data_IF_676691626490
#
_entry.id   IF_676691626490
#
_cell.length_a   1.000
_cell.length_b   1.000
_cell.length_c   1.000
_cell.angle_alpha   90.00
_cell.angle_beta   90.00
_cell.angle_gamma   90.00
#
_symmetry.space_group_name_H-M   'P 1'
#
loop_
_entity.id
_entity.type
_entity.pdbx_description
1 polymer ?
#
# COMPACT_ATOMS: atom_id res chain seq x y z
N UNK A 1 3.28 8.81 15.74
CA UNK A 1 3.74 7.66 15.12
C UNK A 1 5.01 8.20 14.39
N UNK A 2 5.99 7.93 15.23
CA UNK A 2 7.14 8.70 14.71
C UNK A 2 8.22 7.72 13.69
N UNK A 3 7.91 6.11 13.96
CA UNK A 3 8.38 5.91 13.29
C UNK A 3 8.32 5.46 11.48
N UNK A 4 6.46 5.60 11.29
CA UNK A 4 5.99 5.81 10.02
C UNK A 4 6.91 7.28 9.51
N UNK A 5 6.87 8.43 10.19
CA UNK A 5 7.20 9.10 9.60
C UNK A 5 8.96 8.94 8.89
N UNK A 6 9.77 8.44 9.88
CA UNK A 6 11.05 7.90 9.37
C UNK A 6 10.98 6.70 8.24
N UNK A 7 10.16 5.90 8.25
CA UNK A 7 10.09 5.16 7.40
C UNK A 7 9.80 5.63 6.15
N UNK A 8 8.78 6.87 5.55
CA UNK A 8 8.61 7.52 4.59
C UNK A 8 9.85 8.54 4.14
N UNK A 9 10.46 8.91 4.90
CA UNK A 9 11.52 9.75 4.94
C UNK A 9 12.51 9.08 4.08
N UNK A 10 12.64 8.03 4.70
CA UNK A 10 13.58 7.25 4.59
C UNK A 10 13.58 6.97 2.85
N UNK A 11 12.28 6.47 2.71
CA UNK A 11 12.02 6.02 1.00
C UNK A 11 11.90 6.92 0.47
N UNK A 12 11.85 8.25 1.09
CA UNK A 12 11.76 9.36 -0.29
C UNK A 12 13.12 9.45 -0.68
N UNK A 13 14.06 9.58 0.26
CA UNK A 13 15.81 9.87 -0.01
C UNK A 13 16.06 8.74 -0.61
N UNK A 14 15.13 7.47 -0.65
CA UNK A 14 15.47 6.54 -1.81
C UNK A 14 15.37 6.33 -3.25
N UNK A 15 14.56 7.34 -3.32
CA UNK A 15 13.46 7.33 -4.55
C UNK A 15 12.74 6.92 -4.79
N UNK A 16 12.32 6.25 -3.40
CA UNK A 16 11.26 4.82 -4.14
C UNK A 16 9.67 4.96 -4.82
N UNK A 17 9.48 6.61 -4.37
CA UNK A 17 8.28 6.92 -4.59
C UNK A 17 8.69 8.07 -5.99
N UNK A 18 7.54 7.58 -7.12
CA UNK A 18 7.63 8.05 -8.40
C UNK A 18 6.51 8.81 -8.65
N UNK A 19 6.64 9.91 -9.54
CA UNK A 19 5.25 10.67 -10.15
C UNK A 19 5.03 10.01 -10.90
N UNK A 20 4.00 9.56 -10.66
CA UNK A 20 2.32 9.01 -11.70
C UNK A 20 2.56 7.28 -11.23
N UNK A 21 3.71 6.61 -10.76
CA UNK A 21 3.53 5.36 -9.89
C UNK A 21 2.07 5.56 -9.06
N UNK A 22 2.05 4.15 -9.04
CA UNK A 22 0.85 3.47 -8.21
C UNK A 22 2.01 2.56 -7.01
N UNK A 23 1.40 3.23 -5.45
CA UNK A 23 1.85 2.11 -4.73
C UNK A 23 0.85 2.10 -3.64
N UNK A 24 1.19 0.40 -3.60
CA UNK A 24 0.33 -0.24 -2.85
C UNK A 24 0.61 -0.57 -1.19
N UNK A 25 -0.65 -0.02 -0.47
CA UNK A 25 -0.59 0.00 1.52
C UNK A 25 -1.48 -1.23 1.33
N UNK A 26 -0.68 -2.03 2.10
CA UNK A 26 -1.40 -3.12 3.01
C UNK A 26 -1.29 -2.75 4.42
N UNK A 27 -2.13 -2.72 4.88
CA UNK A 27 -2.29 -2.33 6.29
C UNK A 27 -2.96 -2.83 7.79
N UNK A 28 -2.37 -3.35 8.13
CA UNK A 28 -3.52 -4.01 9.42
C UNK A 28 -3.22 -3.04 11.05
N UNK A 29 -4.19 -2.44 11.33
CA UNK A 29 -4.20 -1.23 12.20
C UNK A 29 -4.09 -2.05 13.46
N UNK A 30 -4.60 -3.06 13.78
CA UNK A 30 -5.04 -3.91 14.77
C UNK A 30 -3.45 -4.16 15.35
N UNK A 31 -2.73 -4.78 14.39
CA UNK A 31 -1.48 -5.12 14.34
C UNK A 31 -0.41 -3.32 15.34
N UNK A 32 -0.77 -2.68 14.15
CA UNK A 32 0.28 -1.71 14.62
C UNK A 32 0.07 -0.92 15.67
N UNK A 33 -1.25 -1.31 16.54
CA UNK A 33 -2.04 -1.08 17.83
C UNK A 33 -0.92 -1.84 18.77
N UNK A 34 -1.26 -3.21 18.42
CA UNK A 34 -0.63 -4.66 19.26
C UNK A 34 -1.36 -5.37 20.48
N UNK A 35 -2.28 -4.79 20.08
CA UNK A 35 -3.74 -4.98 21.22
C UNK A 35 -5.26 -5.07 20.49
N UNK A 36 -5.98 -6.06 20.78
CA UNK A 36 -7.39 -5.93 20.34
C UNK A 36 -7.89 -4.92 21.20
N UNK A 37 -7.95 -3.61 20.78
CA UNK A 37 -8.49 -2.58 21.16
C UNK A 37 -9.96 -2.61 19.97
N UNK A 38 -10.68 -1.38 20.62
CA UNK A 38 -11.90 -1.51 19.77
C UNK A 38 -11.74 -0.45 18.51
N UNK A 39 -12.96 -0.49 17.68
CA UNK A 39 -12.80 0.20 16.34
C UNK A 39 -12.54 1.15 16.00
N UNK A 40 -12.26 2.59 17.01
CA UNK A 40 -12.06 3.92 17.50
C UNK A 40 -10.64 3.68 17.37
N UNK A 41 -10.42 3.06 18.02
CA UNK A 41 -8.44 3.05 18.04
C UNK A 41 -8.14 2.85 16.66
N UNK A 42 -8.61 1.51 15.90
CA UNK A 42 -8.37 1.43 14.50
C UNK A 42 -8.81 2.30 13.39
N UNK A 43 -9.19 3.49 13.47
CA UNK A 43 -9.84 4.40 12.81
C UNK A 43 -8.95 5.56 13.09
N UNK A 44 -8.17 5.99 14.47
CA UNK A 44 -7.27 7.02 14.63
C UNK A 44 -6.05 6.74 14.05
N UNK A 45 -5.70 5.41 13.75
CA UNK A 45 -4.73 4.91 13.27
C UNK A 45 -4.47 4.67 12.06
N UNK A 46 -5.72 4.53 11.29
CA UNK A 46 -5.85 4.66 9.46
C UNK A 46 -5.85 5.75 9.55
N UNK A 47 -6.16 6.93 9.91
CA UNK A 47 -6.43 8.10 9.72
C UNK A 47 -4.90 8.80 9.59
N UNK A 48 -3.97 8.54 10.59
CA UNK A 48 -2.67 8.42 10.61
C UNK A 48 -1.93 8.25 9.65
N UNK A 49 -2.38 7.21 9.53
CA UNK A 49 -0.94 6.74 8.20
C UNK A 49 -1.84 7.27 7.11
N UNK A 50 -2.86 7.27 6.46
CA UNK A 50 -3.23 8.07 5.51
C UNK A 50 -3.38 9.42 5.30
N UNK A 51 -3.42 10.21 6.37
CA UNK A 51 -2.49 11.91 6.49
C UNK A 51 -1.22 11.87 5.64
N UNK A 52 -0.35 11.00 6.28
CA UNK A 52 1.10 10.46 5.91
C UNK A 52 1.19 10.42 4.85
N UNK A 53 0.75 9.41 4.14
CA UNK A 53 0.55 9.44 2.64
C UNK A 53 0.23 9.98 1.94
N UNK A 54 -0.98 10.63 2.42
CA UNK A 54 -0.79 12.35 1.17
C UNK A 54 -0.07 13.07 1.40
N UNK A 55 0.52 13.70 2.37
CA UNK A 55 1.85 14.31 2.29
C UNK A 55 2.45 13.82 1.51
N UNK A 56 3.06 12.74 1.21
CA UNK A 56 4.28 12.00 0.47
C UNK A 56 3.26 12.47 -1.22
N UNK A 57 2.32 11.70 -1.14
CA UNK A 57 1.52 11.71 -2.08
C UNK A 57 1.79 12.86 -3.10
N UNK A 58 1.46 14.57 -2.26
CA UNK A 58 1.66 16.29 -2.70
C UNK A 58 3.21 16.05 -2.72
N UNK A 59 3.97 15.68 -2.26
CA UNK A 59 5.65 15.85 -2.48
C UNK A 59 6.10 15.31 -3.51
N UNK A 60 5.66 14.30 -3.61
CA UNK A 60 6.35 13.25 -4.52
C UNK A 60 5.97 13.04 -6.17
N UNK A 61 4.44 12.83 -6.17
CA UNK A 61 3.61 13.05 -7.00
C UNK A 61 3.40 11.12 -7.28
N UNK A 62 3.28 10.58 -6.60
CA UNK A 62 2.97 9.02 -6.15
C UNK A 62 1.79 8.97 -5.68
N UNK A 63 1.24 7.89 -6.44
CA UNK A 63 -0.49 7.74 -6.20
C UNK A 63 -0.46 6.65 -5.05
N UNK A 64 -1.26 6.39 -4.26
CA UNK A 64 -1.87 5.57 -3.28
C UNK A 64 -2.61 4.28 -3.67
N UNK A 65 -2.97 3.25 -3.45
CA UNK A 65 -3.79 2.61 -3.46
C UNK A 65 -3.68 1.04 -1.91
N UNK A 66 -5.10 1.12 -1.49
CA UNK A 66 -5.08 0.50 -0.77
C UNK A 66 -5.72 -0.88 -0.25
N UNK A 67 -5.33 -1.57 0.13
CA UNK A 67 -5.98 -3.03 -0.10
C UNK A 67 -6.67 -3.29 0.71
N UNK A 68 -7.92 -4.07 0.52
CA UNK A 68 -8.97 -4.37 1.81
C UNK A 68 -8.53 -5.43 2.47
N UNK A 69 -8.78 -6.28 3.57
CA UNK A 69 -8.51 -7.44 4.76
C UNK A 69 -9.16 -8.61 3.36
N UNK A 70 -9.03 -9.65 3.53
CA UNK A 70 -9.74 -11.23 3.39
C UNK A 70 -11.01 -11.22 3.19
N UNK A 71 -11.98 -10.20 3.85
CA UNK A 71 -13.36 -10.47 3.85
C UNK A 71 -13.58 -10.17 2.75
N UNK A 72 -12.93 -8.82 2.45
CA UNK A 72 -13.24 -8.30 0.62
C UNK A 72 -12.01 -8.73 -0.13
N UNK A 73 -11.58 -10.05 -0.14
CA UNK A 73 -10.84 -10.82 -1.19
C UNK A 73 -9.58 -9.86 -1.19
N UNK A 74 -9.67 -9.07 -0.30
CA UNK A 74 -8.33 -7.89 -0.24
C UNK A 74 -8.38 -7.41 -1.99
N UNK A 75 -9.21 -6.90 -2.05
CA UNK A 75 -9.93 -6.16 -3.35
C UNK A 75 -9.21 -4.48 -3.10
N UNK A 76 -9.38 -3.63 -3.91
CA UNK A 76 -8.13 -2.35 -4.05
C UNK A 76 -8.81 -1.34 -4.11
N UNK A 77 -9.13 -0.10 -3.16
CA UNK A 77 -9.28 0.74 -3.41
C UNK A 77 -8.19 1.54 -3.81
N UNK A 78 -8.87 2.41 -5.08
CA UNK A 78 -7.95 3.49 -5.49
C UNK A 78 -8.97 4.72 -6.46
N UNK A 79 -8.55 5.80 -6.75
CA UNK A 79 -9.24 6.88 -7.09
C UNK A 79 -9.48 6.45 -8.71
N UNK A 80 -10.98 6.63 -9.17
CA UNK A 80 -11.00 5.87 -10.70
C UNK A 80 -10.18 6.64 -11.36
N UNK A 81 -9.53 7.81 -11.42
CA UNK A 81 -8.43 8.81 -12.30
C UNK A 81 -7.90 7.53 -12.68
N UNK A 82 -7.02 6.55 -11.74
CA UNK A 82 -6.17 5.53 -11.94
C UNK A 82 -6.93 4.24 -12.59
N UNK A 83 -8.20 4.34 -12.77
CA UNK A 83 -8.85 2.61 -12.94
C UNK A 83 -7.99 2.56 -14.81
N UNK A 84 -8.07 1.48 -15.01
CA UNK A 84 -7.87 0.98 -16.43
C UNK A 84 -8.47 -0.26 -16.88
N UNK A 85 -9.65 0.16 -17.64
CA UNK A 85 -10.59 -1.48 -17.61
C UNK A 85 -9.79 -2.02 -18.77
N UNK A 86 -8.61 -1.98 -19.03
CA UNK A 86 -7.72 -3.07 -20.34
C UNK A 86 -7.27 -3.73 -19.15
N UNK A 87 -6.84 -3.16 -17.92
CA UNK A 87 -6.32 -4.19 -16.55
C UNK A 87 -6.37 -4.67 -15.56
N UNK A 88 -7.85 -3.64 -14.97
CA UNK A 88 -8.22 -3.97 -13.88
C UNK A 88 -10.02 -4.39 -14.31
N UNK A 89 -10.48 -5.04 -12.94
CA UNK A 89 -12.01 -4.78 -13.09
C UNK A 89 -12.38 -4.52 -11.95
N UNK A 90 -13.28 -3.52 -12.13
CA UNK A 90 -14.45 -2.73 -11.11
C UNK A 90 -14.75 -3.42 -10.34
N UNK A 91 -15.36 -3.72 -9.12
CA UNK A 91 -16.23 -4.29 -8.28
C UNK A 91 -16.91 -3.87 -7.30
N UNK A 92 -18.06 -3.99 -7.26
CA UNK A 92 -19.11 -3.89 -6.29
C UNK A 92 -18.73 -3.89 -4.36
N UNK A 93 -18.13 -3.50 -3.63
CA UNK A 93 -18.30 -3.34 -2.19
C UNK A 93 -17.55 -1.71 -1.63
N UNK A 94 -18.62 -1.43 -0.73
CA UNK A 94 -18.10 -0.44 0.44
C UNK A 94 -16.94 -0.76 1.32
N UNK A 95 -15.74 -0.33 1.35
CA UNK A 95 -15.14 -1.10 2.71
C UNK A 95 -15.94 -0.35 3.86
N UNK A 96 -15.47 -1.79 4.99
CA UNK A 96 -16.31 -1.41 6.52
C UNK A 96 -14.74 -1.85 7.38
N UNK A 97 -15.01 -0.76 8.65
CA UNK A 97 -14.42 -1.67 9.59
C UNK A 97 -14.05 -2.79 9.63
N UNK A 98 -15.20 -3.45 9.64
CA UNK A 98 -15.88 -4.55 10.17
C UNK A 98 -15.57 -6.18 8.62
N UNK A 99 -15.70 -5.32 7.69
CA UNK A 99 -15.14 -6.31 6.33
C UNK A 99 -14.52 -5.07 5.53
N UNK A 100 -13.37 -5.14 5.09
CA UNK A 100 -12.42 -3.96 4.81
C UNK A 100 -11.21 -3.84 5.23
N UNK A 101 -11.04 -3.38 6.77
CA UNK A 101 -10.33 -3.23 7.15
C UNK A 101 -10.29 -1.29 7.40
N UNK A 102 -9.73 -0.84 8.69
CA UNK A 102 -10.13 0.74 8.47
C UNK A 102 -9.01 1.74 7.56
N UNK A 103 -8.30 1.12 6.93
CA UNK A 103 -7.51 1.91 6.89
C UNK A 103 -8.16 1.89 5.27
N UNK A 104 -8.75 0.68 4.28
CA UNK A 104 -9.51 1.11 3.18
C UNK A 104 -10.65 1.41 3.29
N UNK A 105 -11.56 1.49 4.49
CA UNK A 105 -12.42 2.26 4.97
C UNK A 105 -12.05 3.80 4.97
N UNK A 106 -11.33 3.74 5.49
CA UNK A 106 -10.69 5.90 5.76
C UNK A 106 -10.58 6.26 4.35
N UNK A 107 -9.62 5.04 3.87
CA UNK A 107 -9.59 5.45 2.49
C UNK A 107 -10.57 6.44 1.34
N UNK A 108 -11.58 5.07 1.26
CA UNK A 108 -12.60 5.00 0.68
C UNK A 108 -13.74 6.56 1.25
N UNK A 109 -13.39 6.44 2.48
CA UNK A 109 -14.25 8.20 2.74
C UNK A 109 -13.40 9.33 2.80
N UNK A 110 -12.52 9.04 2.14
CA UNK A 110 -11.27 10.14 2.31
C UNK A 110 -11.10 11.06 0.48
N UNK A 111 -11.18 9.94 0.18
CA UNK A 111 -10.66 10.09 -1.09
C UNK A 111 -11.49 10.86 -2.32
N UNK A 112 -11.50 11.43 -3.08
CA UNK A 112 -12.02 12.12 -4.07
C UNK A 112 -12.89 11.28 -5.14
N UNK A 113 -13.24 10.40 -5.43
CA UNK A 113 -13.82 10.24 -6.66
C UNK A 113 -13.34 8.76 -6.49
N UNK A 114 -13.66 7.40 -5.24
CA UNK A 114 -12.77 6.19 -5.20
C UNK A 114 -13.80 5.26 -5.82
N UNK A 115 -13.28 4.43 -6.34
CA UNK A 115 -13.64 2.77 -6.47
C UNK A 115 -12.97 1.99 -6.03
N UNK A 116 -13.51 0.59 -5.99
CA UNK A 116 -12.82 -0.23 -5.86
C UNK A 116 -12.67 -1.50 -7.09
N UNK A 117 -11.44 -2.06 -7.36
CA UNK A 117 -10.74 -3.10 -7.83
C UNK A 117 -10.63 -4.19 -7.49
N UNK A 118 -11.18 -5.40 -8.14
CA UNK A 118 -10.67 -7.02 -7.62
C UNK A 118 -8.98 -7.13 -7.74
N UNK A 119 -8.25 -6.70 -8.60
CA UNK A 119 -7.03 -6.59 -8.25
C UNK A 119 -5.79 -5.48 -9.45
N UNK A 120 -5.47 -5.62 -8.96
CA UNK A 120 -3.62 -4.58 -9.39
C UNK A 120 -2.90 -5.29 -9.59
N UNK A 121 -1.85 -4.58 -10.62
CA UNK A 121 -0.48 -4.78 -10.53
C UNK A 121 0.56 -3.72 -10.00
N UNK A 122 1.42 -3.31 -9.74
CA UNK A 122 1.99 -2.19 -9.27
C UNK A 122 3.69 -2.27 -9.27
N UNK A 123 4.15 -1.28 -9.35
CA UNK A 123 5.54 -1.31 -9.41
C UNK A 123 6.35 -1.39 -7.78
N UNK A 124 5.37 -0.90 -7.05
CA UNK A 124 6.20 -0.75 -5.45
C UNK A 124 4.94 -0.97 -4.37
N UNK A 125 5.25 -0.95 -3.26
CA UNK A 125 4.09 -1.32 -2.02
C UNK A 125 4.84 -1.51 -0.72
N UNK A 126 4.11 -1.11 0.07
CA UNK A 126 4.03 -1.27 1.40
C UNK A 126 3.38 -1.76 2.22
N UNK A 127 4.06 -3.07 2.83
CA UNK A 127 2.80 -3.78 4.21
C UNK A 127 3.58 -3.83 5.44
N UNK A 128 2.59 -2.69 6.15
CA UNK A 128 2.43 -2.83 7.42
C UNK A 128 1.44 -3.75 8.61
N UNK A 129 2.14 -4.89 9.15
CA UNK A 129 1.83 -5.30 9.92
C UNK A 129 1.36 -7.55 9.13
N UNK A 130 1.98 -7.34 7.50
CA UNK A 130 2.08 -8.71 7.17
C UNK A 130 0.81 -9.12 6.56
N UNK A 131 0.38 -8.18 5.89
CA UNK A 131 -1.09 -8.12 5.21
C UNK A 131 -1.00 -9.26 4.02
N UNK A 132 0.49 -9.55 3.15
CA UNK A 132 0.67 -9.64 1.89
C UNK A 132 0.52 -8.81 0.87
N UNK A 133 1.27 -8.63 0.23
CA UNK A 133 0.83 -7.06 -0.95
C UNK A 133 1.69 -8.18 -2.18
N UNK A 134 2.34 -8.98 -1.72
CA UNK A 134 2.89 -9.64 -2.83
C UNK A 134 2.17 -10.11 -4.34
N UNK A 135 0.95 -10.77 -4.17
CA UNK A 135 0.39 -10.86 -5.40
C UNK A 135 -0.21 -9.28 -6.18
N UNK A 136 0.16 -8.22 -5.58
CA UNK A 136 0.03 -7.15 -6.30
C UNK A 136 1.45 -6.41 -7.16
N UNK A 137 2.33 -6.93 -6.52
CA UNK A 137 3.64 -6.25 -6.74
C UNK A 137 4.47 -6.94 -8.40
N UNK A 138 4.31 -5.90 -9.13
CA UNK A 138 4.92 -6.44 -10.48
C UNK A 138 6.09 -7.10 -10.00
N UNK A 139 5.77 -8.42 -11.09
CA UNK A 139 7.29 -9.09 -11.17
C UNK A 139 8.24 -8.96 -11.96
N UNK A 140 9.64 -8.85 -11.32
CA UNK A 140 10.09 -9.47 -10.31
C UNK A 140 10.03 -9.08 -9.30
N UNK A 141 9.14 -9.00 -8.02
CA UNK A 141 9.55 -8.62 -7.07
C UNK A 141 10.50 -8.48 -5.88
N UNK A 142 10.84 -7.38 -5.43
CA UNK A 142 12.86 -7.25 -4.58
C UNK A 142 12.48 -6.08 -3.65
N UNK A 143 12.78 -6.93 -2.55
CA UNK A 143 12.61 -6.08 -1.22
C UNK A 143 13.47 -5.00 -0.77
N UNK A 144 12.91 -3.90 -0.23
CA UNK A 144 13.73 -2.61 0.22
C UNK A 144 13.85 -2.72 1.75
N UNK A 145 14.76 -2.43 1.81
CA UNK A 145 15.52 -2.19 3.39
C UNK A 145 15.63 -1.00 3.85
N UNK A 146 14.76 -0.51 4.73
CA UNK A 146 14.81 1.00 5.59
C UNK A 146 15.48 0.15 7.22
N UNK A 147 16.21 1.57 7.61
CA UNK A 147 16.27 0.93 9.23
C UNK A 147 15.14 0.46 10.06
N UNK A 148 13.70 1.31 9.61
CA UNK A 148 12.38 1.15 10.00
C UNK A 148 11.66 -0.23 10.13
N UNK A 149 11.95 -1.27 11.03
CA UNK A 149 11.42 -2.44 11.00
C UNK A 149 9.64 -2.69 11.25
N UNK A 150 9.34 -1.57 12.45
CA UNK A 150 7.96 -2.14 12.68
C UNK A 150 7.70 -0.32 12.96
N UNK A 151 6.19 -0.48 12.46
CA UNK A 151 5.50 1.17 12.89
C UNK A 151 4.48 0.64 14.03
N UNK A 152 4.46 1.14 15.35
CA UNK A 152 3.96 0.84 16.06
C UNK A 152 4.46 -0.78 16.65
N UNK A 153 3.89 -1.80 16.71
CA UNK A 153 4.08 -3.23 16.82
C UNK A 153 4.12 -3.79 15.41
N UNK A 154 3.75 -3.30 14.65
CA UNK A 154 3.37 -4.17 13.20
C UNK A 154 4.74 -3.82 12.42
N UNK A 155 5.04 -5.25 12.03
CA UNK A 155 6.26 -5.73 11.45
C UNK A 155 5.94 -4.99 9.93
N UNK A 156 6.86 -3.82 9.49
CA UNK A 156 6.80 -3.73 8.27
C UNK A 156 7.75 -4.19 7.09
N UNK A 157 7.03 -4.46 5.85
CA UNK A 157 7.90 -5.18 4.34
C UNK A 157 7.66 -4.50 3.77
N UNK A 158 8.67 -4.03 2.44
CA UNK A 158 8.86 -2.98 1.57
C UNK A 158 8.92 -3.60 0.16
N UNK A 159 8.38 -3.43 -1.14
CA UNK A 159 8.82 -3.96 -2.30
C UNK A 159 9.03 -3.04 -3.39
N UNK A 160 9.70 -3.29 -4.41
CA UNK A 160 9.87 -2.72 -5.31
C UNK A 160 9.49 -4.03 -6.50
N UNK A 161 10.07 -3.37 -7.25
CA UNK A 161 10.16 -4.54 -8.81
C UNK A 161 10.77 -4.30 -10.02
N UNK A 162 11.76 -5.38 -10.54
CA UNK A 162 12.46 -4.87 -11.25
C UNK A 162 11.93 -5.62 -12.90
N UNK A 163 12.41 -5.06 -13.97
CA UNK A 163 12.69 -6.26 -15.28
C UNK A 163 12.93 -7.63 -14.62
N UNK A 164 12.95 -8.61 -15.56
CA UNK A 164 13.36 -9.62 -15.53
C UNK A 164 14.50 -9.76 -15.97
N UNK A 165 15.93 -10.46 -15.75
CA UNK A 165 16.65 -10.50 -16.44
C UNK A 165 16.54 -11.91 -17.21
N UNK A 166 16.98 -11.29 -18.45
CA UNK A 166 16.89 -12.99 -19.32
C UNK A 166 17.52 -12.69 -20.81
N UNK A 167 17.99 -13.84 -21.00
CA UNK A 167 19.43 -13.97 -21.57
C UNK A 167 20.31 -15.47 -21.66
N UNK A 168 20.61 -16.22 -22.33
CA UNK A 168 21.56 -16.85 -21.93
C UNK A 168 23.31 -16.67 -21.57
N UNK A 169 23.98 -17.99 -21.18
CA UNK A 169 25.03 -17.65 -20.41
C UNK A 169 26.39 -16.67 -21.16
N UNK A 170 26.26 -15.61 -21.98
CA UNK A 170 27.01 -14.75 -23.01
C UNK A 170 26.39 -13.51 -22.70
N UNK A 171 24.86 -13.14 -22.11
CA UNK A 171 24.37 -12.16 -21.62
C UNK A 171 25.02 -11.01 -20.56
N UNK A 172 25.13 -10.40 -21.06
CA UNK A 172 25.59 -8.98 -19.78
C UNK A 172 24.52 -7.78 -19.73
N UNK A 173 24.44 -7.25 -18.60
CA UNK A 173 23.46 -6.22 -17.69
C UNK A 173 24.27 -5.35 -17.30
N UNK A 174 23.67 -3.97 -17.88
CA UNK A 174 24.09 -2.50 -16.95
C UNK A 174 23.20 -2.60 -16.10
#
# INVERSE_FOLDING_TARGET
MKDLTMLLDELKDMSFFNKGDICLIGCSTSEVIGEKIGTVGSMEVAETIFNALDVVSKETGVTFAFQGCEHINRAITIEKSQYNPLTMEEVSVVPDVHAGGSLATYAFQHMKDPIVVEHITVPCGIDIGQTLIGMHIKHVCVPVRTSVKQVGQAIVTIATSRPKKIGGERAKYQ
#
